data_IF_279814418818
#
_entry.id   IF_279814418818
#
_cell.length_a   1.000
_cell.length_b   1.000
_cell.length_c   1.000
_cell.angle_alpha   90.00
_cell.angle_beta   90.00
_cell.angle_gamma   90.00
#
_symmetry.space_group_name_H-M   'P 1'
#
loop_
_entity.id
_entity.type
_entity.pdbx_description
1 polymer ?
#
# COMPACT_ATOMS: atom_id res chain seq x y z
N UNK A 1 -29.71 10.54 -16.29
CA UNK A 1 -28.12 9.56 -16.34
C UNK A 1 -27.42 10.34 -15.36
N UNK A 2 -25.99 9.71 -14.45
CA UNK A 2 -25.30 10.08 -13.35
C UNK A 2 -25.56 9.63 -11.91
N UNK A 3 -25.86 8.36 -11.17
CA UNK A 3 -25.29 7.97 -10.19
C UNK A 3 -25.29 6.56 -10.10
N UNK A 4 -24.06 5.98 -11.23
CA UNK A 4 -23.11 5.04 -11.03
C UNK A 4 -21.54 5.08 -10.74
N UNK A 5 -21.47 7.06 -10.82
CA UNK A 5 -20.21 7.55 -10.93
C UNK A 5 -19.72 7.24 -9.34
N UNK A 6 -20.15 6.84 -8.16
CA UNK A 6 -19.75 6.76 -7.05
C UNK A 6 -18.65 5.99 -6.32
N UNK A 7 -19.62 4.61 -6.28
CA UNK A 7 -18.83 3.49 -5.34
C UNK A 7 -16.94 3.61 -5.45
N UNK A 8 -16.67 3.67 -6.46
CA UNK A 8 -15.25 3.74 -7.09
C UNK A 8 -14.62 4.51 -6.77
N UNK A 9 -15.15 5.59 -7.10
CA UNK A 9 -14.35 6.95 -6.87
C UNK A 9 -14.23 7.07 -4.92
N UNK A 10 -15.03 6.98 -4.41
CA UNK A 10 -15.08 6.99 -2.65
C UNK A 10 -14.61 5.95 -2.44
N UNK A 11 -14.69 4.58 -2.98
CA UNK A 11 -13.16 3.84 -2.30
C UNK A 11 -12.19 3.76 -2.25
N UNK A 12 -11.66 4.57 -3.77
CA UNK A 12 -10.19 5.12 -4.15
C UNK A 12 -9.63 6.38 -3.02
N UNK A 13 -10.46 6.63 -2.52
CA UNK A 13 -10.49 7.94 -1.42
C UNK A 13 -9.88 7.60 -0.06
N UNK A 14 -10.92 6.86 0.20
CA UNK A 14 -10.96 6.18 1.78
C UNK A 14 -10.08 5.41 2.05
N UNK A 15 -9.69 4.33 1.13
CA UNK A 15 -8.61 3.54 0.83
C UNK A 15 -7.43 4.22 1.03
N UNK A 16 -6.97 5.17 0.12
CA UNK A 16 -6.01 6.20 -0.18
C UNK A 16 -5.63 6.45 1.31
N UNK A 17 -6.46 7.24 1.54
CA UNK A 17 -6.00 8.37 3.06
C UNK A 17 -5.89 7.22 4.05
N UNK A 18 -6.42 6.00 4.81
CA UNK A 18 -6.55 4.76 5.10
C UNK A 18 -4.67 4.47 4.94
N UNK A 19 -4.71 4.43 3.59
CA UNK A 19 -2.68 3.51 3.51
C UNK A 19 -1.51 5.02 3.81
N UNK A 20 -2.57 6.15 3.75
CA UNK A 20 -1.26 7.41 4.33
C UNK A 20 -1.37 6.95 6.23
N UNK A 21 -2.09 7.18 6.81
CA UNK A 21 -2.38 7.20 8.32
C UNK A 21 -1.49 6.11 8.59
N UNK A 22 -1.63 4.45 7.56
CA UNK A 22 -0.88 3.59 7.74
C UNK A 22 0.30 3.33 7.85
N UNK A 23 0.35 4.06 6.85
CA UNK A 23 1.98 4.32 6.45
C UNK A 23 3.29 5.11 7.48
N UNK A 24 2.40 5.84 8.51
CA UNK A 24 2.72 6.61 9.39
C UNK A 24 2.93 5.77 10.51
N UNK A 25 1.94 4.80 11.07
CA UNK A 25 1.91 3.67 12.08
C UNK A 25 3.44 3.17 11.92
N UNK A 26 3.69 2.37 10.28
CA UNK A 26 4.05 1.39 10.07
C UNK A 26 5.58 2.25 10.15
N UNK A 27 5.96 3.37 9.51
CA UNK A 27 7.24 3.65 9.96
C UNK A 27 7.53 3.86 11.45
N UNK A 28 6.62 4.08 12.65
CA UNK A 28 7.01 4.09 13.72
C UNK A 28 7.34 3.20 14.31
N UNK A 29 6.18 1.89 14.00
CA UNK A 29 7.30 0.55 14.30
C UNK A 29 8.12 -0.06 13.77
N UNK A 30 8.64 0.14 12.73
CA UNK A 30 9.35 0.01 11.83
C UNK A 30 11.34 0.88 12.31
N UNK A 31 10.69 1.64 12.59
CA UNK A 31 12.15 2.85 13.39
C UNK A 31 12.52 2.30 14.72
N UNK A 32 11.29 1.64 15.46
CA UNK A 32 11.69 0.58 16.69
C UNK A 32 12.31 -0.28 16.87
N UNK A 33 11.46 -1.29 15.56
CA UNK A 33 12.22 -2.70 15.13
C UNK A 33 13.85 -2.39 14.86
N UNK A 34 14.17 -1.33 13.60
CA UNK A 34 15.13 -0.82 13.49
C UNK A 34 16.64 -0.27 14.20
N UNK A 35 15.93 0.14 15.23
CA UNK A 35 16.47 0.59 16.67
C UNK A 35 16.80 -0.91 17.44
N UNK A 36 15.97 -1.66 17.80
CA UNK A 36 16.24 -3.48 18.13
C UNK A 36 16.92 -3.86 17.45
N UNK A 37 17.13 -4.24 16.46
CA UNK A 37 18.13 -4.69 15.38
C UNK A 37 19.38 -4.08 15.47
N UNK A 38 19.84 -2.78 15.66
CA UNK A 38 20.96 -2.53 15.71
C UNK A 38 22.08 -2.55 17.16
N UNK A 39 20.43 -2.77 18.21
CA UNK A 39 20.76 -2.86 20.04
C UNK A 39 21.51 -4.39 19.48
N UNK A 40 21.03 -5.20 19.25
CA UNK A 40 21.05 -6.76 19.34
C UNK A 40 21.49 -7.36 18.25
N UNK A 41 22.12 -6.21 17.45
CA UNK A 41 23.22 -6.90 15.86
C UNK A 41 22.41 -8.27 15.54
N UNK A 42 21.52 -8.52 15.59
CA UNK A 42 20.86 -9.81 15.46
C UNK A 42 21.00 -9.71 13.29
N UNK A 43 21.20 -8.59 12.76
CA UNK A 43 21.07 -9.04 11.59
C UNK A 43 20.22 -8.63 10.65
N UNK A 44 18.66 -8.89 11.60
CA UNK A 44 17.37 -8.71 10.15
C UNK A 44 17.42 -7.44 9.56
N UNK A 45 16.86 -7.51 8.46
CA UNK A 45 16.42 -6.17 8.10
C UNK A 45 15.17 -5.72 8.08
N UNK A 46 14.15 -5.97 9.10
CA UNK A 46 12.52 -5.79 8.78
C UNK A 46 12.66 -4.09 9.50
N UNK A 47 13.48 -3.69 10.20
CA UNK A 47 12.72 -2.21 10.66
C UNK A 47 13.56 -1.69 9.21
N UNK A 48 14.30 -1.97 8.23
CA UNK A 48 14.34 -0.77 7.02
C UNK A 48 13.68 -1.26 5.89
N UNK A 49 12.96 -2.87 6.03
CA UNK A 49 12.19 -3.37 4.71
C UNK A 49 10.70 -2.63 5.43
N UNK A 50 10.82 -2.53 6.61
CA UNK A 50 9.08 -1.76 6.91
C UNK A 50 8.81 -0.54 6.70
N UNK A 51 9.97 0.36 6.64
CA UNK A 51 9.95 1.59 5.90
C UNK A 51 10.03 2.08 4.99
N UNK A 52 10.45 0.88 3.99
CA UNK A 52 10.42 0.69 2.51
C UNK A 52 8.94 0.63 2.51
N UNK A 53 8.44 -0.36 2.65
CA UNK A 53 7.01 -0.70 2.98
C UNK A 53 5.96 0.50 2.86
N UNK A 54 6.13 1.64 4.32
CA UNK A 54 5.60 2.43 4.83
C UNK A 54 5.57 3.55 3.99
N UNK A 55 6.84 4.06 2.70
CA UNK A 55 6.53 4.59 1.41
C UNK A 55 6.01 4.19 0.27
N UNK A 56 5.58 2.84 0.35
CA UNK A 56 5.22 2.30 -0.71
C UNK A 56 3.68 2.74 -0.98
N UNK A 57 3.60 2.28 0.71
CA UNK A 57 1.79 2.52 1.25
C UNK A 57 1.37 4.24 0.95
N UNK A 58 2.83 5.42 1.28
CA UNK A 58 2.28 6.61 0.82
C UNK A 58 2.30 6.99 -0.15
N UNK A 59 3.35 6.88 -1.04
CA UNK A 59 3.05 6.48 -2.73
C UNK A 59 1.58 6.21 -3.35
N UNK A 60 1.29 4.48 -3.12
CA UNK A 60 0.07 4.12 -3.49
C UNK A 60 -1.20 4.73 -3.67
N UNK A 61 -1.24 5.15 -1.91
CA UNK A 61 -2.39 6.17 -1.21
C UNK A 61 -2.44 7.56 -1.99
N UNK A 62 -1.55 8.58 -2.09
CA UNK A 62 -1.53 9.43 -2.56
C UNK A 62 -1.93 9.41 -4.41
N UNK A 63 -1.41 8.02 -4.90
CA UNK A 63 -1.69 8.19 -6.55
C UNK A 63 -3.26 7.52 -6.30
N UNK A 64 -3.72 6.59 -5.85
CA UNK A 64 -5.36 6.12 -5.33
C UNK A 64 -5.66 7.48 -5.14
N UNK A 65 -5.35 8.65 -4.58
CA UNK A 65 -6.53 9.59 -4.34
C UNK A 65 -6.73 10.54 -5.38
N UNK A 66 -5.29 11.13 -5.95
CA UNK A 66 -5.31 12.09 -7.24
C UNK A 66 -5.79 11.37 -8.61
N UNK A 67 -5.93 10.00 -8.74
CA UNK A 67 -5.65 9.53 -10.01
C UNK A 67 -7.84 9.04 -9.80
N UNK A 68 -8.22 8.95 -8.46
CA UNK A 68 -9.70 8.80 -8.06
C UNK A 68 -10.84 8.71 -9.18
N UNK A 69 -10.45 10.22 -9.49
CA UNK A 69 -11.62 10.55 -10.36
C UNK A 69 -11.24 10.66 -12.31
N UNK A 70 -10.36 9.58 -12.43
CA UNK A 70 -9.63 9.22 -14.36
C UNK A 70 -10.19 8.78 -14.50
N UNK A 71 -10.68 9.39 -15.98
CA UNK A 71 -11.64 8.24 -16.86
C UNK A 71 -10.54 6.75 -16.71
N UNK A 72 -9.14 6.88 -17.32
CA UNK A 72 -7.76 6.20 -17.23
C UNK A 72 -7.68 5.00 -16.25
N UNK A 73 -7.72 4.02 -16.37
CA UNK A 73 -7.51 2.92 -15.24
C UNK A 73 -5.56 3.09 -14.64
N UNK A 74 -4.99 3.90 -15.92
CA UNK A 74 -3.36 3.90 -15.49
C UNK A 74 -2.95 3.96 -13.95
N UNK A 75 -3.77 5.25 -13.67
CA UNK A 75 -3.85 5.60 -11.28
C UNK A 75 -4.03 4.11 -10.72
N UNK A 76 -4.81 3.34 -10.71
CA UNK A 76 -5.28 2.13 -10.47
C UNK A 76 -4.06 0.84 -10.15
N UNK A 77 -3.65 1.18 -11.39
CA UNK A 77 -2.21 -0.15 -11.88
C UNK A 77 -1.14 0.82 -10.94
N UNK A 78 -1.07 1.77 -10.94
CA UNK A 78 0.45 2.50 -10.58
C UNK A 78 0.37 2.14 -9.03
N UNK A 79 -1.08 2.73 -8.44
CA UNK A 79 -1.14 2.55 -6.50
C UNK A 79 -1.27 0.99 -6.67
N UNK A 80 -1.45 -0.12 -7.43
CA UNK A 80 -1.57 -1.62 -7.55
C UNK A 80 -0.52 -1.80 -7.13
N UNK A 81 0.64 -1.50 -7.93
CA UNK A 81 1.66 -1.56 -8.44
C UNK A 81 2.69 -1.82 -7.36
N UNK A 82 2.67 -0.48 -6.36
CA UNK A 82 3.34 0.38 -5.34
C UNK A 82 3.07 -0.54 -3.72
N UNK A 83 1.67 -1.47 -3.83
CA UNK A 83 0.98 -1.82 -3.08
C UNK A 83 1.58 -3.35 -2.85
N UNK A 84 1.60 -4.00 -4.07
CA UNK A 84 2.25 -5.72 -4.21
C UNK A 84 3.64 -5.43 -4.41
N UNK A 85 4.63 -4.62 -4.69
CA UNK A 85 5.93 -4.62 -4.53
C UNK A 85 6.68 -3.71 -3.09
N UNK A 86 5.77 -2.95 -2.47
CA UNK A 86 6.12 -2.76 -1.40
C UNK A 86 6.09 -4.20 -0.13
N UNK A 87 4.29 -4.44 -0.29
CA UNK A 87 4.51 -5.96 0.22
C UNK A 87 4.93 -7.14 0.40
N UNK A 88 5.72 -7.64 -1.15
CA UNK A 88 6.48 -8.54 -1.04
C UNK A 88 7.49 -8.17 -0.47
N UNK A 89 8.45 -6.99 -0.43
CA UNK A 89 9.70 -6.39 0.21
C UNK A 89 9.57 -6.84 1.31
N UNK A 90 8.27 -5.88 1.98
CA UNK A 90 7.89 -6.09 3.57
C UNK A 90 8.04 -7.67 3.93
N UNK A 91 7.12 -8.48 3.15
CA UNK A 91 7.57 -9.93 3.69
C UNK A 91 8.75 -11.00 3.25
N UNK A 92 9.23 -10.79 2.36
CA UNK A 92 10.76 -11.42 2.40
C UNK A 92 11.73 -10.97 2.71
N UNK A 93 11.71 -9.72 3.53
CA UNK A 93 12.46 -9.35 4.53
C UNK A 93 11.75 -8.46 5.85
N UNK A 94 10.53 -9.49 6.42
CA UNK A 94 10.32 -9.70 8.04
C UNK A 94 10.74 -10.11 8.73
N UNK A 95 11.82 -11.36 8.75
CA UNK A 95 12.26 -12.13 9.55
C UNK A 95 11.21 -12.25 10.97
N UNK A 96 11.78 -11.77 11.64
CA UNK A 96 10.47 -12.45 13.43
C UNK A 96 9.62 -11.26 13.66
N UNK A 97 9.71 -10.28 12.48
CA UNK A 97 8.95 -9.27 12.96
C UNK A 97 7.18 -9.49 11.99
N UNK A 98 6.45 -9.98 13.50
CA UNK A 98 4.77 -10.63 12.65
C UNK A 98 4.48 -9.02 12.56
N UNK A 99 4.33 -8.04 13.21
CA UNK A 99 3.91 -7.11 12.30
C UNK A 99 4.09 -6.42 11.01
N UNK A 100 5.53 -6.71 10.51
CA UNK A 100 5.73 -6.19 8.98
C UNK A 100 5.30 -7.62 8.43
N UNK A 101 5.33 -8.83 8.67
CA UNK A 101 3.96 -10.07 7.85
C UNK A 101 2.97 -9.13 7.85
N UNK A 102 2.39 -8.78 8.71
CA UNK A 102 0.49 -8.58 8.59
C UNK A 102 0.53 -7.17 7.66
N UNK A 103 1.42 -6.36 7.64
CA UNK A 103 1.58 -4.77 7.21
C UNK A 103 1.89 -5.69 5.46
N UNK A 104 2.60 -6.79 5.35
CA UNK A 104 2.74 -6.92 3.73
C UNK A 104 1.73 -7.52 3.11
N UNK A 105 1.00 -8.31 4.30
CA UNK A 105 -0.06 -8.95 3.34
C UNK A 105 -1.48 -8.39 3.13
N UNK A 106 -1.58 -6.90 4.19
CA UNK A 106 -2.22 -6.48 3.76
C UNK A 106 -2.17 -5.26 2.81
N UNK A 107 -0.75 -4.74 2.27
CA UNK A 107 -0.42 -4.23 1.16
C UNK A 107 -0.35 -5.25 0.05
N UNK A 108 -0.61 -6.29 0.16
CA UNK A 108 -0.47 -7.01 -1.38
C UNK A 108 -2.21 -7.70 -1.67
N UNK A 109 -2.74 -7.15 -0.45
CA UNK A 109 -4.06 -7.54 -0.55
C UNK A 109 -4.76 -6.49 -1.01
N UNK A 110 -4.63 -5.03 -0.72
CA UNK A 110 -5.33 -3.66 -1.52
C UNK A 110 -4.21 -3.52 -2.71
N UNK A 111 -3.23 -4.22 -2.68
CA UNK A 111 -2.60 -3.96 -4.22
C UNK A 111 -3.76 -4.95 -5.33
N UNK A 112 -4.49 -6.06 -4.89
CA UNK A 112 -5.01 -7.00 -5.78
C UNK A 112 -6.59 -5.88 -5.69
N UNK A 113 -7.16 -5.31 -4.66
CA UNK A 113 -8.56 -4.64 -4.76
C UNK A 113 -8.12 -3.61 -6.09
N UNK A 114 -7.12 -2.82 -6.38
CA UNK A 114 -7.10 -1.64 -6.80
C UNK A 114 -6.67 -2.44 -8.01
N UNK A 115 -5.78 -3.65 -8.61
CA UNK A 115 -6.38 -4.54 -9.74
C UNK A 115 -7.47 -4.27 -10.46
N UNK A 116 -8.77 -4.84 -9.06
CA UNK A 116 -10.14 -4.87 -10.09
C UNK A 116 -10.57 -3.90 -9.99
N UNK A 117 -10.21 -2.56 -9.13
CA UNK A 117 -10.30 -1.39 -9.40
C UNK A 117 -10.57 -0.62 -10.97
N UNK A 118 -9.34 -0.89 -11.21
CA UNK A 118 -8.54 -0.50 -12.94
C UNK A 118 -9.22 -1.22 -13.72
N UNK A 119 -9.16 -2.25 -13.68
CA UNK A 119 -9.88 -3.53 -14.42
C UNK A 119 -11.27 -3.15 -14.85
N UNK A 120 -11.93 -2.55 -14.12
CA UNK A 120 -13.57 -2.34 -13.62
C UNK A 120 -13.66 -0.81 -13.98
N UNK A 121 -12.88 -0.32 -14.23
CA UNK A 121 -12.61 1.48 -14.63
C UNK A 121 -12.21 1.19 -16.34
N UNK A 122 -11.53 0.21 -16.49
CA UNK A 122 -11.14 0.29 -18.11
C UNK A 122 -12.46 -0.32 -18.85
N UNK A 123 -13.23 -1.96 -18.27
CA UNK A 123 -14.12 -1.95 -18.88
C UNK A 123 -15.45 -1.26 -18.93
N UNK A 124 -15.63 -0.06 -18.46
CA UNK A 124 -16.54 0.74 -18.45
C UNK A 124 -16.46 1.86 -19.43
N UNK A 125 -14.84 2.12 -19.73
CA UNK A 125 -14.93 2.52 -20.85
C UNK A 125 -14.37 2.05 -22.30
N UNK A 126 -14.52 0.72 -22.90
CA UNK A 126 -14.00 0.13 -23.59
C UNK A 126 -15.73 0.35 -23.91
#
# INVERSE_FOLDING_TARGET
MEKTKQPLSTFRLVAGIITIVLSVLVTFQSCAAGLSNALEENGESGGSAGVLLAICFLVAGIVGIVTRKSTGAGGAFTSAGFYIVGGLIGLICAGSYADLVIWGVISVAFGVIFIIAGVLTKKRNS
#
